data_IF_337890742954
#
_entry.id   IF_337890742954
#
_cell.length_a   1.000
_cell.length_b   1.000
_cell.length_c   1.000
_cell.angle_alpha   90.00
_cell.angle_beta   90.00
_cell.angle_gamma   90.00
#
_symmetry.space_group_name_H-M   'P 1'
#
loop_
_entity.id
_entity.type
_entity.pdbx_description
1 polymer ?
#
# COMPACT_ATOMS: atom_id res chain seq x y z
N UNK A 1 11.54 13.15 10.09
CA UNK A 1 11.52 12.00 9.61
C UNK A 1 11.87 13.05 8.13
N UNK A 2 13.71 11.62 8.13
CA UNK A 2 14.37 12.05 6.75
C UNK A 2 13.99 10.73 5.24
N UNK A 3 13.46 9.32 5.50
CA UNK A 3 12.99 8.61 4.46
C UNK A 3 12.11 9.35 3.77
N UNK A 4 12.11 8.98 2.26
CA UNK A 4 10.82 9.49 1.41
C UNK A 4 10.70 8.26 0.85
N UNK A 5 8.84 8.09 0.58
CA UNK A 5 8.49 7.19 -0.18
C UNK A 5 9.00 6.77 -1.65
N UNK A 6 9.51 7.85 -2.49
CA UNK A 6 10.76 7.24 -3.53
C UNK A 6 11.86 6.70 -3.02
N UNK A 7 12.21 6.73 -2.10
CA UNK A 7 14.13 6.18 -1.74
C UNK A 7 12.97 4.76 -1.66
N UNK A 8 11.45 4.55 -0.62
CA UNK A 8 11.60 3.25 -0.74
C UNK A 8 11.58 2.43 -1.90
N UNK A 9 10.68 3.47 -2.90
CA UNK A 9 10.27 2.88 -4.01
C UNK A 9 11.03 2.46 -4.93
N UNK A 10 12.29 3.09 -4.57
CA UNK A 10 13.34 2.52 -5.21
C UNK A 10 14.13 1.33 -5.24
N UNK A 11 14.09 1.24 -3.40
CA UNK A 11 14.91 0.45 -3.06
C UNK A 11 13.68 -1.58 -3.60
N UNK A 12 12.41 -0.97 -3.39
CA UNK A 12 11.79 -1.77 -3.62
C UNK A 12 12.27 -2.75 -5.31
N UNK A 13 12.07 -1.38 -5.98
CA UNK A 13 12.16 -1.61 -7.31
C UNK A 13 13.59 -2.44 -7.38
N UNK A 14 14.71 -2.04 -7.23
CA UNK A 14 16.00 -2.35 -7.16
C UNK A 14 15.88 -3.61 -6.27
N UNK A 15 15.11 -4.31 -5.78
CA UNK A 15 15.27 -5.40 -4.69
C UNK A 15 14.38 -6.87 -6.20
N UNK A 16 13.08 -5.84 -6.61
CA UNK A 16 12.50 -6.64 -7.53
C UNK A 16 13.19 -7.25 -8.67
N UNK A 17 14.54 -6.19 -9.41
CA UNK A 17 15.15 -6.03 -10.39
C UNK A 17 16.45 -7.17 -10.61
N UNK A 18 17.04 -6.74 -9.18
CA UNK A 18 18.43 -6.95 -9.03
C UNK A 18 19.36 -6.31 -9.47
N UNK A 19 19.01 -5.10 -9.86
CA UNK A 19 19.50 -4.26 -10.79
C UNK A 19 19.35 -2.63 -10.91
N UNK A 20 20.02 -1.94 -10.74
CA UNK A 20 20.06 -0.40 -10.68
C UNK A 20 19.53 0.31 -12.27
N UNK A 21 19.94 -0.73 -12.69
CA UNK A 21 20.06 -0.33 -14.38
C UNK A 21 18.33 -0.79 -14.85
N UNK A 22 17.98 -1.82 -14.13
CA UNK A 22 16.84 -1.84 -14.32
C UNK A 22 15.40 -1.07 -13.39
N UNK A 23 16.07 -1.21 -12.79
CA UNK A 23 14.67 -0.09 -11.95
C UNK A 23 14.75 0.97 -12.15
N UNK A 24 15.57 1.46 -12.91
CA UNK A 24 15.87 2.79 -13.22
C UNK A 24 14.75 3.18 -15.09
N UNK A 25 14.83 2.12 -15.35
CA UNK A 25 14.14 1.88 -16.79
C UNK A 25 12.26 1.80 -16.32
N UNK A 26 12.08 0.90 -15.20
CA UNK A 26 10.78 0.89 -14.49
C UNK A 26 10.18 1.76 -14.06
N UNK A 27 11.13 2.54 -13.51
CA UNK A 27 10.41 4.11 -12.44
C UNK A 27 10.61 5.58 -13.33
N UNK A 28 11.06 5.28 -15.06
CA UNK A 28 11.27 6.52 -15.86
C UNK A 28 12.53 7.20 -14.67
N UNK A 29 13.53 6.91 -13.85
CA UNK A 29 14.62 7.61 -13.72
C UNK A 29 16.10 7.59 -14.36
N UNK A 30 17.15 8.34 -14.31
CA UNK A 30 18.43 7.92 -13.96
C UNK A 30 18.92 6.84 -13.48
N UNK A 31 20.26 6.10 -13.60
CA UNK A 31 21.06 5.03 -13.51
C UNK A 31 20.90 5.60 -11.78
N UNK A 32 22.04 7.16 -12.47
CA UNK A 32 22.13 7.97 -11.25
C UNK A 32 21.61 8.18 -10.15
N UNK A 33 20.12 8.55 -10.73
CA UNK A 33 19.07 9.51 -9.83
C UNK A 33 18.96 7.86 -8.76
N UNK A 34 18.96 6.59 -9.29
CA UNK A 34 18.83 5.30 -8.81
C UNK A 34 19.23 5.10 -7.93
N UNK A 35 20.60 5.31 -8.18
CA UNK A 35 21.91 4.66 -7.13
C UNK A 35 21.89 5.95 -6.30
N UNK A 36 22.01 6.94 -6.22
CA UNK A 36 21.79 8.04 -5.56
C UNK A 36 20.96 8.00 -4.11
N UNK A 37 19.58 7.96 -4.39
CA UNK A 37 18.10 7.15 -3.58
C UNK A 37 18.59 6.03 -2.74
N UNK A 38 19.22 5.54 -3.44
CA UNK A 38 19.21 4.14 -2.67
C UNK A 38 20.59 4.18 -1.69
N UNK A 39 21.44 4.74 -2.27
CA UNK A 39 23.05 5.26 -1.02
C UNK A 39 22.22 5.98 0.19
N UNK A 40 21.73 6.98 -0.52
CA UNK A 40 20.87 8.12 0.90
C UNK A 40 19.69 7.27 2.06
N UNK A 41 19.35 6.27 1.37
CA UNK A 41 18.16 5.67 2.15
C UNK A 41 19.04 4.60 3.28
N UNK A 42 20.18 3.91 2.57
CA UNK A 42 21.54 3.67 3.14
C UNK A 42 21.34 3.99 4.62
N UNK A 43 22.66 5.14 4.27
CA UNK A 43 23.11 6.58 4.60
C UNK A 43 21.73 6.81 6.04
N UNK A 44 21.15 6.64 5.59
CA UNK A 44 19.78 7.45 6.71
C UNK A 44 19.53 6.15 7.48
N UNK A 45 19.51 4.72 7.10
CA UNK A 45 19.19 3.67 7.66
C UNK A 45 20.45 3.06 8.76
N UNK A 46 21.60 3.92 8.19
CA UNK A 46 23.21 3.05 8.73
C UNK A 46 23.43 2.25 8.58
N UNK A 47 22.62 1.26 7.78
CA UNK A 47 23.38 0.02 7.26
C UNK A 47 22.70 -0.06 5.40
N UNK A 48 23.46 -1.20 5.41
CA UNK A 48 23.39 -1.60 3.28
C UNK A 48 22.46 -2.54 3.82
N UNK A 49 21.22 -2.50 2.39
CA UNK A 49 20.16 -3.15 2.10
C UNK A 49 20.94 -4.41 1.57
N UNK A 50 21.90 -3.96 1.13
CA UNK A 50 22.23 -5.07 -0.66
C UNK A 50 23.38 -5.43 -0.67
N UNK A 51 23.95 -6.49 -0.84
CA UNK A 51 25.10 -6.97 -1.25
C UNK A 51 25.56 -6.98 -2.37
N UNK A 52 27.18 -6.79 -2.70
CA UNK A 52 27.38 -6.56 -4.25
C UNK A 52 27.80 -8.19 -4.46
N UNK A 53 27.09 -9.03 -5.46
CA UNK A 53 27.82 -10.65 -5.96
C UNK A 53 27.77 -10.05 -6.97
N UNK A 54 29.29 -10.14 -7.84
CA UNK A 54 29.84 -10.01 -8.93
C UNK A 54 28.84 -8.28 -9.09
N UNK A 55 28.22 -8.83 -10.34
CA UNK A 55 27.82 -7.46 -11.31
C UNK A 55 26.02 -7.01 -10.40
N UNK A 56 25.40 -7.94 -9.46
CA UNK A 56 24.11 -7.70 -9.07
C UNK A 56 24.27 -7.45 -7.65
N UNK A 57 23.06 -6.85 -7.48
CA UNK A 57 22.66 -6.46 -6.36
C UNK A 57 21.60 -8.06 -5.20
N UNK A 58 22.60 -8.22 -4.56
CA UNK A 58 21.59 -9.14 -3.67
C UNK A 58 20.97 -8.95 -2.80
N UNK A 59 19.86 -8.63 -2.22
CA UNK A 59 19.05 -8.29 -1.26
C UNK A 59 19.56 -9.00 0.17
N UNK A 60 19.86 -8.05 1.25
CA UNK A 60 20.87 -8.90 2.48
C UNK A 60 19.72 -8.69 3.49
N UNK A 61 19.87 -9.23 4.56
CA UNK A 61 19.13 -9.42 6.37
C UNK A 61 18.31 -7.78 6.31
N UNK A 62 19.31 -7.28 6.38
CA UNK A 62 18.38 -5.78 6.77
C UNK A 62 17.51 -5.41 5.58
N UNK A 63 17.96 -5.83 3.67
CA UNK A 63 16.73 -5.35 2.98
C UNK A 63 15.73 -6.09 3.40
N UNK A 64 15.62 -7.22 3.74
CA UNK A 64 14.61 -8.44 4.00
C UNK A 64 13.48 -8.04 4.73
N UNK A 65 14.23 -7.54 6.39
CA UNK A 65 13.19 -6.66 7.50
C UNK A 65 12.52 -5.33 6.80
N UNK A 66 13.46 -4.73 5.97
CA UNK A 66 12.75 -3.86 5.29
C UNK A 66 11.65 -3.73 4.66
N UNK A 67 11.59 -4.56 3.04
CA UNK A 67 11.04 -4.79 2.14
C UNK A 67 9.46 -4.68 2.62
N UNK A 68 9.13 -5.97 3.68
CA UNK A 68 7.71 -5.82 3.65
C UNK A 68 6.87 -4.51 4.26
N UNK A 69 7.78 -3.53 5.21
CA UNK A 69 7.41 -2.44 5.76
C UNK A 69 7.25 -1.37 4.51
N UNK A 70 8.13 -1.53 3.59
CA UNK A 70 8.41 -0.12 2.90
C UNK A 70 7.19 -0.73 1.82
N UNK A 71 7.25 -1.98 1.51
CA UNK A 71 5.40 -1.82 0.33
C UNK A 71 4.64 -1.76 1.32
N UNK A 72 4.42 -1.40 2.47
CA UNK A 72 2.96 -1.57 2.73
C UNK A 72 2.51 -0.04 3.64
N UNK A 73 3.64 0.83 3.51
CA UNK A 73 4.17 2.13 3.25
C UNK A 73 3.69 2.89 1.75
N UNK A 74 4.15 2.11 0.72
CA UNK A 74 3.93 2.47 -0.39
C UNK A 74 2.50 2.29 -0.91
N UNK A 75 1.96 0.92 -0.59
CA UNK A 75 0.51 0.15 -0.76
C UNK A 75 -0.39 1.42 0.35
N UNK A 76 -0.22 2.36 1.31
CA UNK A 76 -0.77 3.41 1.98
C UNK A 76 -0.60 4.55 1.11
N UNK A 77 0.27 4.94 0.89
CA UNK A 77 0.35 5.51 -0.26
C UNK A 77 -0.34 6.43 -1.07
N UNK A 78 -0.78 4.84 -1.88
CA UNK A 78 -1.31 4.71 -3.21
C UNK A 78 -2.93 4.81 -2.95
N UNK A 79 -3.16 4.22 -1.52
CA UNK A 79 -4.68 4.51 -1.13
C UNK A 79 -5.14 5.94 -0.68
N UNK A 80 -4.44 6.93 -0.54
CA UNK A 80 -3.67 8.44 -0.06
C UNK A 80 -4.18 8.87 -1.19
N UNK A 81 -3.66 8.31 -2.58
CA UNK A 81 -3.53 9.25 -3.47
C UNK A 81 -4.84 9.18 -4.45
N UNK A 82 -5.86 7.74 -3.97
CA UNK A 82 -6.79 7.40 -4.65
C UNK A 82 -7.91 7.75 -3.88
N UNK A 83 -7.84 7.89 -2.65
CA UNK A 83 -9.11 8.98 -1.69
C UNK A 83 -10.15 9.52 -2.76
N UNK A 84 -9.38 10.77 -3.20
CA UNK A 84 -9.64 11.89 -4.26
C UNK A 84 -9.79 11.64 -5.16
N UNK A 85 -9.74 10.53 -5.57
CA UNK A 85 -9.87 9.89 -7.38
C UNK A 85 -10.73 9.17 -7.88
N UNK A 86 -11.29 8.50 -6.55
CA UNK A 86 -12.50 7.59 -6.56
C UNK A 86 -13.44 8.59 -6.04
N UNK A 87 -14.25 9.08 -6.41
CA UNK A 87 -15.60 10.14 -6.44
C UNK A 87 -16.52 8.85 -7.46
N UNK A 88 -16.17 7.91 -6.62
CA UNK A 88 -17.16 6.82 -7.15
C UNK A 88 -18.60 6.93 -6.61
N UNK A 89 -18.77 7.45 -5.62
CA UNK A 89 -19.99 7.56 -4.74
C UNK A 89 -19.66 5.89 -3.96
N UNK A 90 -18.72 5.12 -3.73
CA UNK A 90 -18.90 3.88 -3.38
C UNK A 90 -19.67 4.15 -2.11
N UNK A 91 -20.44 3.30 -1.50
CA UNK A 91 -21.05 2.94 0.31
C UNK A 91 -20.06 2.50 0.98
N UNK A 92 -19.68 2.78 2.07
CA UNK A 92 -18.27 2.04 2.98
C UNK A 92 -19.59 1.89 3.99
N UNK A 93 -19.63 0.50 4.50
CA UNK A 93 -20.62 -0.10 5.35
C UNK A 93 -19.69 -1.17 5.93
N UNK A 94 -19.61 -0.96 7.42
CA UNK A 94 -18.69 -1.69 8.49
C UNK A 94 -20.28 -2.36 9.15
N UNK A 95 -20.69 -3.37 9.44
CA UNK A 95 -21.22 -4.19 10.34
C UNK A 95 -20.77 -4.96 11.05
N UNK A 96 -21.50 -4.98 12.06
CA UNK A 96 -20.76 -6.39 13.52
C UNK A 96 -20.75 -7.79 12.60
N UNK A 97 -20.50 -8.95 13.14
CA UNK A 97 -20.58 -9.77 12.63
C UNK A 97 -22.09 -10.97 12.37
N UNK A 98 -23.08 -10.23 13.29
CA UNK A 98 -24.30 -11.09 12.89
C UNK A 98 -25.32 -10.28 12.20
N UNK A 99 -24.66 -8.45 12.07
CA UNK A 99 -25.56 -8.03 11.15
C UNK A 99 -25.27 -8.31 9.67
N UNK A 100 -23.78 -8.25 9.45
CA UNK A 100 -22.68 -8.88 8.41
C UNK A 100 -23.14 -10.03 7.53
N UNK A 101 -22.99 -10.80 8.43
CA UNK A 101 -23.30 -12.31 7.95
C UNK A 101 -24.67 -12.32 7.56
N UNK A 102 -25.62 -12.04 8.13
CA UNK A 102 -27.19 -12.40 8.28
C UNK A 102 -28.12 -11.44 7.42
N UNK A 103 -28.17 -10.18 7.86
CA UNK A 103 -29.20 -9.32 7.28
C UNK A 103 -28.90 -8.57 5.86
N UNK A 104 -27.16 -8.24 5.90
CA UNK A 104 -26.65 -6.99 5.64
C UNK A 104 -26.86 -7.82 3.67
N UNK A 105 -25.91 -9.13 3.10
CA UNK A 105 -26.81 -9.59 2.14
C UNK A 105 -27.93 -9.20 1.58
N UNK A 106 -28.40 -10.00 2.28
CA UNK A 106 -29.91 -9.55 1.19
C UNK A 106 -30.38 -8.11 1.18
N UNK A 107 -29.93 -7.52 1.87
CA UNK A 107 -30.32 -5.62 2.00
C UNK A 107 -29.22 -5.31 0.54
N UNK A 108 -27.94 -6.13 0.56
CA UNK A 108 -27.07 -5.31 -0.63
C UNK A 108 -27.70 -5.96 -2.11
N UNK A 109 -27.83 -7.17 -2.16
CA UNK A 109 -28.17 -7.80 -3.21
C UNK A 109 -29.94 -6.67 -4.17
N UNK A 110 -30.62 -6.40 -2.92
CA UNK A 110 -31.77 -5.47 -3.08
C UNK A 110 -31.18 -4.39 -3.85
N UNK A 111 -30.30 -3.65 -3.16
CA UNK A 111 -29.51 -2.51 -3.16
C UNK A 111 -28.86 -2.31 -4.74
N UNK A 112 -28.65 -3.33 -5.10
CA UNK A 112 -27.45 -3.57 -6.57
C UNK A 112 -28.47 -4.13 -7.87
N UNK A 113 -29.10 -4.12 -6.70
CA UNK A 113 -30.37 -4.49 -8.30
C UNK A 113 -31.17 -3.11 -8.61
N UNK A 114 -31.40 -2.37 -7.54
CA UNK A 114 -31.85 -0.90 -7.79
C UNK A 114 -30.17 0.26 -8.40
N UNK A 115 -29.42 -0.13 -8.07
CA UNK A 115 -28.02 0.62 -7.90
C UNK A 115 -26.86 -0.04 -8.82
N UNK A 116 -27.33 -0.47 -10.05
CA UNK A 116 -25.94 -1.58 -10.43
C UNK A 116 -25.09 -0.71 -10.65
N UNK A 117 -24.26 0.76 -10.63
CA UNK A 117 -23.42 1.81 -10.98
C UNK A 117 -22.91 2.43 -10.07
N UNK A 118 -23.47 2.21 -8.48
CA UNK A 118 -23.17 2.43 -7.49
C UNK A 118 -22.52 1.36 -6.70
N UNK A 119 -21.06 1.56 -6.95
CA UNK A 119 -19.78 0.73 -5.99
C UNK A 119 -20.76 0.78 -4.15
N UNK A 120 -20.35 -0.75 -3.77
CA UNK A 120 -21.06 -0.46 -2.34
C UNK A 120 -19.93 -1.67 -1.74
N UNK A 121 -18.92 -1.29 -1.10
CA UNK A 121 -17.97 -1.84 0.10
C UNK A 121 -18.64 -2.02 1.22
N UNK A 122 -18.37 -3.73 1.93
CA UNK A 122 -18.93 -4.33 3.00
C UNK A 122 -17.56 -4.46 3.78
N UNK A 123 -17.24 -4.19 4.77
CA UNK A 123 -16.62 -4.87 5.87
C UNK A 123 -17.26 -5.48 7.23
N UNK A 124 -16.85 -6.65 7.74
CA UNK A 124 -17.39 -7.25 8.85
C UNK A 124 -16.52 -7.34 10.05
N UNK A 125 -17.01 -6.87 11.46
CA UNK A 125 -15.89 -7.11 12.06
C UNK A 125 -16.48 -7.62 13.90
N UNK A 126 -16.01 -7.33 14.63
CA UNK A 126 -16.33 -6.84 15.94
C UNK A 126 -16.79 -5.43 16.13
N UNK A 127 -17.85 -5.12 17.49
CA UNK A 127 -18.38 -3.86 17.98
C UNK A 127 -17.64 -2.94 18.01
N UNK A 128 -16.22 -3.10 18.36
CA UNK A 128 -15.63 -1.91 18.94
C UNK A 128 -14.49 -1.75 17.56
N UNK A 129 -14.75 -2.88 16.66
CA UNK A 129 -13.82 -2.72 15.44
C UNK A 129 -14.57 -1.48 14.79
N UNK A 130 -16.26 -1.65 14.80
CA UNK A 130 -17.30 -0.89 13.99
C UNK A 130 -17.34 0.62 14.63
N UNK A 131 -16.97 0.69 15.72
CA UNK A 131 -17.25 2.04 16.64
C UNK A 131 -15.64 2.54 15.67
N UNK A 132 -14.57 2.01 16.17
CA UNK A 132 -13.08 2.69 15.45
C UNK A 132 -13.46 3.18 13.99
N UNK A 133 -14.04 1.99 13.26
CA UNK A 133 -13.86 2.46 11.97
C UNK A 133 -14.56 4.08 11.72
N UNK A 134 -15.78 4.04 12.58
CA UNK A 134 -16.84 4.96 12.73
C UNK A 134 -15.88 6.66 12.91
N UNK A 135 -15.19 6.22 14.31
CA UNK A 135 -14.49 7.28 14.54
C UNK A 135 -13.34 7.75 13.56
N UNK A 136 -12.19 6.67 13.15
CA UNK A 136 -11.67 6.94 12.27
C UNK A 136 -11.83 7.54 10.83
N UNK A 137 -13.06 7.90 10.70
CA UNK A 137 -13.93 8.11 9.11
C UNK A 137 -13.80 7.51 8.28
N UNK A 138 -13.60 5.94 8.25
CA UNK A 138 -13.21 4.74 7.76
C UNK A 138 -14.15 4.33 7.07
N UNK A 139 -15.49 4.66 7.23
CA UNK A 139 -16.96 4.49 6.91
C UNK A 139 -17.58 5.61 6.73
N UNK A 140 -19.00 5.03 5.78
CA UNK A 140 -19.88 6.29 5.79
C UNK A 140 -21.35 5.56 6.72
N UNK A 141 -21.67 4.29 7.12
CA UNK A 141 -22.00 3.36 7.81
C UNK A 141 -22.20 2.48 8.48
#
# INVERSE_FOLDING_TARGET
>A
MHITLRQLEVFAEVLKSGSTTQASVMLSLSQSAVSAALTDLEGQLGVQLFDRVGKRLVVNEHGRLLYPRALALLEQAVEIEQLFREDNGAIRVYASSTIGNYILPAMIARYRQHYPALPLELSVGNSQDVINAVLDFRVDI
#
